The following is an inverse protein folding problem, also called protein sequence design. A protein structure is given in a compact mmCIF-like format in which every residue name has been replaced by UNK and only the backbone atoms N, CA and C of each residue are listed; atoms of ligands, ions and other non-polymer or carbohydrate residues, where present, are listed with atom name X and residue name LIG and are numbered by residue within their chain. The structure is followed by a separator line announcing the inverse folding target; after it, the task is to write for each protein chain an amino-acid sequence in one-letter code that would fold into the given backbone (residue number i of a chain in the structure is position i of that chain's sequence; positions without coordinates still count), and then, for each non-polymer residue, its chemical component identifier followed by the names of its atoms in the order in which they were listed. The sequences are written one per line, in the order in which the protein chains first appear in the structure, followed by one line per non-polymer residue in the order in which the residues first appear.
data_IF_094142271788
#
_entry.id   IF_094142271788
#
_cell.length_a   1.000
_cell.length_b   1.000
_cell.length_c   1.000
_cell.angle_alpha   90.00
_cell.angle_beta   90.00
_cell.angle_gamma   90.00
#
_symmetry.space_group_name_H-M   'P 1'
#
loop_
_entity.id
_entity.type
_entity.pdbx_description
1 polymer ?
#
# COMPACT_ATOMS: atom_id res chain seq x y z
N UNK A 1 12.58 11.35 1.05
CA UNK A 1 11.28 11.49 -0.30
C UNK A 1 11.08 10.27 -0.46
N UNK A 2 9.35 9.57 -0.41
CA UNK A 2 9.11 8.32 -0.79
C UNK A 2 9.07 7.71 -2.57
N UNK A 3 10.32 8.23 -3.31
CA UNK A 3 10.49 7.49 -4.07
C UNK A 3 9.28 6.87 -5.23
N UNK A 4 8.25 7.80 -4.95
CA UNK A 4 6.97 6.81 -6.05
C UNK A 4 7.61 7.60 -7.57
N UNK A 5 7.44 6.55 -8.51
CA UNK A 5 7.56 6.37 -9.49
C UNK A 5 6.89 6.12 -10.51
N UNK A 6 5.86 6.10 -9.90
CA UNK A 6 4.60 5.63 -10.98
C UNK A 6 2.88 5.70 -10.28
N UNK A 7 2.31 6.01 -11.13
CA UNK A 7 0.65 6.53 -10.26
C UNK A 7 -0.38 5.69 -10.46
N UNK A 8 -1.41 5.35 -9.55
CA UNK A 8 -1.54 5.49 -8.35
C UNK A 8 -0.48 5.15 -7.62
N UNK A 9 0.15 5.23 -6.49
CA UNK A 9 0.83 4.20 -5.29
C UNK A 9 0.52 4.74 -4.06
N UNK A 10 0.11 3.68 -3.15
CA UNK A 10 -0.65 3.30 -2.28
C UNK A 10 0.60 2.74 -0.60
N UNK A 11 0.55 3.33 -0.24
CA UNK A 11 1.48 3.42 0.96
C UNK A 11 1.01 2.75 2.13
N UNK A 12 1.24 1.45 2.89
CA UNK A 12 0.71 1.43 4.43
C UNK A 12 1.48 1.68 5.20
N UNK A 13 1.05 1.83 6.36
CA UNK A 13 2.08 2.63 7.55
C UNK A 13 1.52 1.89 8.97
N UNK A 14 2.15 1.33 9.78
CA UNK A 14 1.57 0.39 11.23
C UNK A 14 2.57 1.35 11.99
N UNK A 15 2.44 2.19 12.78
CA UNK A 15 3.43 2.40 14.28
C UNK A 15 4.26 3.81 13.60
N UNK A 16 3.95 4.40 12.65
CA UNK A 16 4.63 5.53 11.79
C UNK A 16 6.13 4.36 11.05
N UNK A 17 5.62 3.28 10.77
CA UNK A 17 6.82 2.67 9.84
C UNK A 17 6.38 2.31 8.57
N UNK A 18 6.74 2.41 7.59
CA UNK A 18 6.08 1.86 6.42
C UNK A 18 6.31 0.12 6.00
N UNK A 19 5.04 -0.66 5.96
CA UNK A 19 4.98 -1.50 6.29
C UNK A 19 4.51 -2.22 4.67
N UNK A 20 4.29 -1.53 3.81
CA UNK A 20 3.57 -2.19 2.60
C UNK A 20 3.64 -0.61 1.67
N UNK A 21 3.57 -1.39 0.51
CA UNK A 21 3.32 -0.24 -1.41
C UNK A 21 2.50 -1.11 -1.92
N UNK A 22 1.55 -0.42 -2.80
CA UNK A 22 0.77 -1.11 -3.65
C UNK A 22 1.03 0.14 -4.70
N UNK A 23 1.19 -0.18 -5.86
CA UNK A 23 1.64 0.47 -6.99
C UNK A 23 0.82 -0.08 -8.04
N UNK A 24 0.60 0.75 -8.60
CA UNK A 24 -0.61 0.67 -10.29
C UNK A 24 -2.32 0.92 -9.70
N UNK A 25 -2.86 0.46 -10.51
CA UNK A 25 -4.31 -0.05 -10.28
C UNK A 25 -4.52 -1.62 -10.00
N UNK A 26 -5.47 -1.57 -8.85
CA UNK A 26 -5.53 -3.25 -8.40
C UNK A 26 -6.89 -2.83 -7.75
N UNK A 27 -7.69 -4.35 -7.97
CA UNK A 27 -8.84 -4.92 -7.25
C UNK A 27 -9.34 -4.46 -5.90
N UNK A 28 -10.25 -3.80 -5.70
CA UNK A 28 -10.77 -3.98 -4.14
C UNK A 28 -10.24 -4.90 -3.19
N UNK A 29 -10.54 -6.44 -3.89
CA UNK A 29 -9.98 -7.30 -2.90
C UNK A 29 -9.11 -7.53 -2.96
N UNK A 30 -7.39 -7.29 -3.66
CA UNK A 30 -6.24 -7.12 -3.52
C UNK A 30 -6.12 -5.84 -2.54
N UNK A 31 -6.31 -4.96 -2.30
CA UNK A 31 -6.29 -4.17 -1.64
C UNK A 31 -7.05 -4.31 -0.07
N UNK A 32 -8.25 -5.28 -0.17
CA UNK A 32 -8.46 -5.33 1.13
C UNK A 32 -7.50 -6.09 2.01
N UNK A 33 -7.29 -7.89 0.75
CA UNK A 33 -6.34 -8.52 1.70
C UNK A 33 -5.17 -7.97 1.82
N UNK A 34 -4.89 -7.08 1.30
CA UNK A 34 -3.43 -6.47 1.50
C UNK A 34 -3.46 -5.43 2.64
N UNK A 35 -4.61 -5.20 3.55
CA UNK A 35 -4.86 -3.98 4.63
C UNK A 35 -5.21 -5.25 5.66
N UNK A 36 -5.91 -5.97 5.69
CA UNK A 36 -5.97 -7.70 6.78
C UNK A 36 -4.79 -7.93 6.75
N UNK A 37 -3.42 -8.25 6.26
CA UNK A 37 -2.15 -8.86 6.61
C UNK A 37 -2.00 -8.22 7.78
N UNK A 38 -2.06 -6.46 7.94
CA UNK A 38 -1.36 -5.59 9.17
C UNK A 38 -2.21 -5.12 9.91
N UNK A 39 -3.65 -5.80 10.12
CA UNK A 39 -4.47 -5.66 11.48
C UNK A 39 -3.93 -6.26 12.37
#
# INVERSE_FOLDING_TARGET
QYGIRSIPTLMIFKGGQRVDMVVGAVPKTTLANTLEKYL
#
